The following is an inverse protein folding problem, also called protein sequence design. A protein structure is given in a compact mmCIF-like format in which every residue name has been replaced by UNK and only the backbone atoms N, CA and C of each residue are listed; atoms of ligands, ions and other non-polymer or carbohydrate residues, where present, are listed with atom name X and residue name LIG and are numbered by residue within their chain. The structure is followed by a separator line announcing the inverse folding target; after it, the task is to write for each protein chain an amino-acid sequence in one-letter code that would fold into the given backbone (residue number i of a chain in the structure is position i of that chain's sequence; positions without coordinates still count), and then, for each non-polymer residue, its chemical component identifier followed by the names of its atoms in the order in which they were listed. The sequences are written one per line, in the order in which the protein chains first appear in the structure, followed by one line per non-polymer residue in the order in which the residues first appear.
data_IF_562054886162
#
_entry.id   IF_562054886162
#
_cell.length_a   1.000
_cell.length_b   1.000
_cell.length_c   1.000
_cell.angle_alpha   90.00
_cell.angle_beta   90.00
_cell.angle_gamma   90.00
#
_symmetry.space_group_name_H-M   'P 1'
#
loop_
_entity.id
_entity.type
_entity.pdbx_description
1 polymer ?
#
# COMPACT_ATOMS: atom_id res chain seq x y z
N UNK A 1 -8.64 -7.30 -30.77
CA UNK A 1 -8.60 -5.84 -30.16
C UNK A 1 -6.76 -6.44 -29.87
N UNK A 2 -6.03 -5.95 -30.74
CA UNK A 2 -3.86 -6.28 -30.51
C UNK A 2 -3.52 -5.83 -28.89
N UNK A 3 -3.11 -6.49 -27.94
CA UNK A 3 -2.66 -6.23 -26.80
C UNK A 3 -2.53 -4.61 -26.98
N UNK A 4 -1.67 -3.43 -28.05
CA UNK A 4 -1.30 -2.07 -27.98
C UNK A 4 -2.47 -1.36 -27.43
N UNK A 5 -3.78 -1.73 -28.32
CA UNK A 5 -5.26 -1.31 -28.44
C UNK A 5 -5.33 -1.59 -26.79
N UNK A 6 -5.64 -2.37 -25.64
CA UNK A 6 -6.04 -2.50 -24.64
C UNK A 6 -5.37 -1.91 -23.56
N UNK A 7 -3.93 -1.70 -23.89
CA UNK A 7 -2.46 -1.00 -23.21
C UNK A 7 -3.18 0.61 -23.22
N UNK A 8 -3.53 0.91 -24.15
CA UNK A 8 -3.91 2.40 -24.43
C UNK A 8 -4.93 2.55 -23.87
N UNK A 9 -6.42 1.57 -23.63
CA UNK A 9 -7.40 2.16 -23.32
C UNK A 9 -7.36 1.97 -21.41
N UNK A 10 -6.59 0.98 -21.36
CA UNK A 10 -6.23 0.99 -19.97
C UNK A 10 -5.56 1.95 -19.37
N UNK A 11 -4.63 2.48 -19.59
CA UNK A 11 -3.98 3.78 -19.47
C UNK A 11 -4.85 5.06 -19.80
N UNK A 12 -5.92 5.12 -20.56
CA UNK A 12 -6.72 6.03 -20.91
C UNK A 12 -7.65 6.41 -19.86
N UNK A 13 -8.06 4.99 -19.37
CA UNK A 13 -8.52 4.77 -17.85
C UNK A 13 -8.67 5.20 -16.93
N UNK A 14 -7.02 4.74 -16.72
CA UNK A 14 -6.51 5.10 -15.60
C UNK A 14 -6.12 6.86 -15.35
N UNK A 15 -5.89 7.63 -16.34
CA UNK A 15 -5.77 8.81 -17.12
C UNK A 15 -7.24 9.43 -15.99
N UNK A 16 -8.58 9.56 -16.72
CA UNK A 16 -9.73 9.58 -16.46
C UNK A 16 -10.00 9.05 -14.93
N UNK A 17 -9.96 8.54 -14.18
CA UNK A 17 -10.06 8.11 -12.93
C UNK A 17 -9.48 9.23 -12.16
N UNK A 18 -8.38 9.24 -12.64
CA UNK A 18 -7.30 10.69 -11.98
C UNK A 18 -7.86 12.00 -12.12
N UNK A 19 -8.52 12.46 -12.89
CA UNK A 19 -9.17 12.94 -13.23
C UNK A 19 -10.60 13.89 -12.65
N UNK A 20 -10.94 12.65 -11.69
CA UNK A 20 -12.48 12.74 -11.64
C UNK A 20 -12.79 13.55 -9.90
N UNK A 21 -11.03 13.44 -8.98
CA UNK A 21 -11.36 13.58 -7.68
C UNK A 21 -10.17 15.08 -7.68
N UNK A 22 -11.28 16.01 -6.78
CA UNK A 22 -10.89 17.70 -6.44
C UNK A 22 -9.72 17.23 -5.55
N UNK A 23 -8.81 18.11 -5.29
CA UNK A 23 -7.53 18.33 -4.11
C UNK A 23 -7.62 18.03 -3.12
N UNK A 24 -6.94 17.73 -2.34
CA UNK A 24 -6.65 18.21 -0.76
C UNK A 24 -5.55 17.42 0.19
N UNK A 25 -5.08 18.19 1.09
CA UNK A 25 -3.76 18.44 1.89
C UNK A 25 -3.46 17.52 3.18
N UNK A 26 -2.93 16.72 3.03
CA UNK A 26 -2.07 16.79 4.61
C UNK A 26 -0.53 15.00 4.42
N UNK A 27 0.33 15.53 4.81
CA UNK A 27 1.85 14.56 5.33
C UNK A 27 1.01 13.25 4.74
N UNK A 28 1.58 13.14 3.44
CA UNK A 28 1.26 11.43 2.90
C UNK A 28 1.89 10.56 4.00
N UNK A 29 1.29 9.63 4.23
CA UNK A 29 2.20 8.59 4.79
C UNK A 29 1.83 7.11 3.79
N UNK A 30 3.08 6.71 3.78
CA UNK A 30 2.80 5.64 2.32
C UNK A 30 2.28 4.50 2.69
N UNK A 31 0.98 4.27 4.15
CA UNK A 31 0.37 3.28 4.41
C UNK A 31 -0.59 2.61 3.03
N UNK A 32 -0.85 3.56 2.26
CA UNK A 32 -1.73 3.11 0.99
C UNK A 32 -1.05 1.70 0.15
N UNK A 33 0.25 2.13 0.66
CA UNK A 33 0.90 0.69 -0.18
C UNK A 33 1.24 -0.52 0.50
N UNK A 34 1.36 -0.54 1.95
CA UNK A 34 1.57 -1.63 2.93
C UNK A 34 0.18 -1.85 3.54
N UNK A 35 -1.17 -1.65 2.92
CA UNK A 35 -2.20 -2.21 3.19
C UNK A 35 -3.00 -3.56 3.13
N UNK A 36 -3.54 -4.72 3.51
CA UNK A 36 -4.27 -5.34 2.88
C UNK A 36 -4.44 -6.16 1.75
N UNK A 37 -4.33 -5.22 0.51
CA UNK A 37 -4.66 -4.84 -0.74
C UNK A 37 -3.36 -5.02 -1.30
N UNK A 38 -2.18 -4.36 -0.63
CA UNK A 38 -0.96 -4.46 -1.21
C UNK A 38 -0.48 -6.02 -1.56
N UNK A 39 -1.35 -7.23 -0.51
CA UNK A 39 -1.06 -8.43 -0.48
C UNK A 39 -1.65 -8.91 -1.93
N UNK A 40 -2.37 -8.77 -2.61
CA UNK A 40 -2.82 -9.17 -4.10
C UNK A 40 -1.86 -8.76 -4.70
N UNK A 41 -0.95 -7.39 -4.69
CA UNK A 41 0.42 -7.36 -5.82
C UNK A 41 1.70 -8.03 -5.19
N UNK A 42 1.62 -8.83 -4.30
CA UNK A 42 2.74 -9.45 -3.92
C UNK A 42 2.66 -10.38 -4.44
N UNK A 43 1.43 -11.06 -5.06
CA UNK A 43 1.62 -12.86 -5.26
C UNK A 43 1.80 -12.60 -7.09
N UNK A 44 1.67 -11.43 -7.51
CA UNK A 44 1.91 -11.22 -8.74
C UNK A 44 3.29 -10.88 -9.32
N UNK A 45 3.54 -12.05 -10.22
CA UNK A 45 5.14 -11.61 -10.92
C UNK A 45 5.57 -10.98 -11.83
N UNK A 46 3.90 -10.37 -12.33
CA UNK A 46 3.97 -9.30 -13.62
C UNK A 46 2.69 -8.43 -13.23
N UNK A 47 2.75 -7.58 -13.03
CA UNK A 47 1.79 -6.35 -13.30
C UNK A 47 1.80 -4.97 -13.39
N UNK A 48 0.97 -4.18 -13.43
CA UNK A 48 0.95 -3.04 -13.39
C UNK A 48 -0.20 -2.78 -12.83
N UNK A 49 -0.44 -1.50 -11.78
CA UNK A 49 -1.86 -1.44 -10.90
C UNK A 49 -2.03 0.29 -10.74
N UNK A 50 -3.01 0.66 -11.03
CA UNK A 50 -3.17 2.28 -10.56
C UNK A 50 -4.51 2.36 -9.40
N UNK A 51 -4.10 2.61 -8.03
CA UNK A 51 -4.85 2.73 -7.00
C UNK A 51 -5.12 4.31 -6.48
N UNK A 52 -6.29 4.04 -5.90
CA UNK A 52 -6.37 5.78 -5.30
C UNK A 52 -6.95 5.40 -3.78
N UNK A 53 -6.51 6.22 -2.86
CA UNK A 53 -6.59 5.98 -1.47
C UNK A 53 -6.94 7.30 -0.92
N UNK A 54 -8.04 7.96 -0.25
CA UNK A 54 -8.01 8.57 0.26
C UNK A 54 -8.56 8.45 1.73
N UNK A 55 -7.93 9.19 2.89
CA UNK A 55 -8.10 9.19 4.35
C UNK A 55 -8.57 10.48 4.91
N UNK A 56 -8.97 10.65 5.83
CA UNK A 56 -9.21 11.55 6.89
C UNK A 56 -8.66 11.56 7.74
N UNK A 57 -7.85 12.72 8.47
CA UNK A 57 -7.03 12.54 9.75
C UNK A 57 -7.48 13.97 10.50
N UNK A 58 -7.38 13.98 11.87
CA UNK A 58 -7.57 14.67 12.76
C UNK A 58 -8.56 14.60 13.72
N UNK A 59 -9.14 16.27 14.15
CA UNK A 59 -10.08 16.32 15.53
C UNK A 59 -11.33 17.09 15.00
N UNK A 60 -12.20 17.21 15.56
CA UNK A 60 -13.38 18.88 15.04
C UNK A 60 -12.84 19.70 14.44
N UNK A 61 -11.72 20.47 15.11
CA UNK A 61 -11.28 21.50 14.86
C UNK A 61 -10.11 21.67 13.91
N UNK A 62 -9.29 20.86 13.87
CA UNK A 62 -8.37 20.38 12.69
C UNK A 62 -8.38 19.06 11.55
N UNK A 63 -9.33 19.67 10.86
CA UNK A 63 -9.52 18.02 10.22
C UNK A 63 -8.99 18.40 8.90
N UNK A 64 -7.73 17.32 8.24
CA UNK A 64 -6.95 16.97 6.93
C UNK A 64 -7.86 15.60 6.39
N UNK A 65 -7.98 15.92 4.77
CA UNK A 65 -8.31 15.11 3.50
C UNK A 65 -7.04 14.66 3.23
N UNK A 66 -6.51 13.99 2.71
CA UNK A 66 -5.45 13.25 2.10
C UNK A 66 -6.22 12.76 0.55
N UNK A 67 -5.86 12.24 -0.43
CA UNK A 67 -6.25 11.57 -1.85
C UNK A 67 -4.82 11.16 -2.35
N UNK A 68 -4.25 9.93 -2.82
CA UNK A 68 -3.16 9.74 -3.16
C UNK A 68 -3.02 8.92 -4.02
N UNK A 69 -3.04 9.09 -4.94
CA UNK A 69 -2.70 8.20 -6.32
C UNK A 69 -1.19 7.44 -6.40
N UNK A 70 -1.59 6.27 -6.87
CA UNK A 70 -0.52 5.13 -6.56
C UNK A 70 -0.24 4.50 -7.95
N UNK A 71 0.73 5.00 -8.47
CA UNK A 71 1.06 3.92 -9.85
C UNK A 71 2.08 2.56 -9.49
N UNK A 72 1.65 1.74 -9.70
CA UNK A 72 3.07 0.38 -9.08
C UNK A 72 3.13 -0.52 -10.37
N UNK A 73 4.02 -0.69 -10.61
CA UNK A 73 4.53 -2.36 -11.43
C UNK A 73 5.48 -2.69 -10.64
N UNK A 74 5.39 -4.08 -11.55
CA UNK A 74 6.58 -5.64 -11.19
C UNK A 74 6.97 -6.34 -12.39
N UNK A 75 8.07 -6.57 -11.98
CA UNK A 75 8.49 -7.48 -12.71
C UNK A 75 8.93 -8.53 -12.68
N UNK A 76 9.22 -9.71 -12.65
CA UNK A 76 10.62 -11.13 -12.57
C UNK A 76 11.19 -10.85 -13.47
N UNK A 77 12.82 -9.99 -13.53
CA UNK A 77 13.68 -9.90 -14.40
C UNK A 77 14.73 -11.04 -15.18
N UNK A 78 14.33 -11.82 -14.54
CA UNK A 78 14.96 -13.20 -14.55
C UNK A 78 14.16 -14.49 -14.60
N UNK A 79 13.86 -15.10 -15.62
CA UNK A 79 12.80 -16.33 -15.57
C UNK A 79 13.30 -17.38 -15.04
N UNK A 80 12.46 -17.67 -14.12
CA UNK A 80 13.39 -18.99 -12.93
C UNK A 80 13.46 -18.59 -11.62
N UNK A 81 13.36 -17.36 -11.58
CA UNK A 81 14.08 -16.93 -10.22
C UNK A 81 12.72 -16.76 -9.57
N UNK A 82 12.55 -16.36 -8.45
CA UNK A 82 11.37 -16.04 -7.42
C UNK A 82 11.85 -14.45 -7.00
N UNK A 83 12.42 -13.81 -8.23
CA UNK A 83 12.49 -12.66 -7.64
C UNK A 83 11.98 -11.75 -8.29
N UNK A 84 10.99 -10.50 -7.50
CA UNK A 84 9.88 -9.55 -8.63
C UNK A 84 10.75 -8.23 -8.31
N UNK A 85 10.56 -7.44 -9.45
CA UNK A 85 11.42 -6.28 -9.07
C UNK A 85 10.25 -5.06 -9.35
N UNK A 86 9.66 -4.13 -7.72
CA UNK A 86 8.73 -3.17 -8.19
C UNK A 86 9.40 -1.75 -8.13
N UNK A 87 8.56 -1.05 -8.75
CA UNK A 87 8.49 0.72 -8.40
C UNK A 87 7.04 0.87 -8.05
N UNK A 88 7.48 2.11 -7.02
CA UNK A 88 6.02 2.65 -6.43
C UNK A 88 6.24 3.83 -6.84
N UNK A 89 5.23 4.78 -7.48
CA UNK A 89 5.10 6.05 -7.68
C UNK A 89 3.81 7.02 -7.26
N UNK A 90 3.97 7.23 -5.72
CA UNK A 90 2.70 8.09 -5.27
C UNK A 90 2.37 9.48 -5.67
N UNK A 91 1.38 9.87 -6.25
CA UNK A 91 0.79 11.53 -6.24
C UNK A 91 -0.30 11.69 -5.16
N UNK A 92 0.16 12.56 -4.15
CA UNK A 92 -0.60 13.19 -3.30
C UNK A 92 -1.47 14.46 -3.56
N UNK A 93 -2.54 14.65 -3.18
CA UNK A 93 -3.44 15.86 -2.73
C UNK A 93 -3.81 16.06 -1.64
N UNK A 94 -3.20 17.02 -1.13
CA UNK A 94 -3.60 17.27 0.62
C UNK A 94 -4.10 18.30 0.84
N UNK A 95 -5.59 18.58 1.74
CA UNK A 95 -6.45 19.69 2.14
C UNK A 95 -6.25 19.76 3.72
N UNK A 96 -6.33 21.29 4.14
CA UNK A 96 -6.59 21.36 5.58
C UNK A 96 -8.09 21.97 5.90
N UNK A 97 -9.09 21.45 5.44
CA UNK A 97 -10.67 21.27 5.47
C UNK A 97 -11.06 23.00 6.27
N UNK A 98 -10.32 22.95 7.61
CA UNK A 98 -10.47 23.95 8.36
C UNK A 98 -9.83 25.21 7.89
N UNK A 99 -8.78 25.04 7.53
CA UNK A 99 -7.45 26.33 6.74
C UNK A 99 -7.72 27.20 5.51
N UNK A 100 -8.40 25.74 4.74
CA UNK A 100 -9.09 26.41 3.18
C UNK A 100 -7.98 26.14 2.22
N UNK A 101 -6.69 25.84 3.10
CA UNK A 101 -5.07 25.39 2.40
C UNK A 101 -5.49 23.74 1.19
N UNK A 102 -4.69 24.26 0.15
CA UNK A 102 -4.62 22.79 -1.01
C UNK A 102 -3.00 22.90 -1.47
N UNK A 103 -2.26 21.94 -1.42
CA UNK A 103 -1.01 21.44 -1.61
C UNK A 103 -1.22 20.04 -2.53
N UNK A 104 -0.43 19.75 -3.35
CA UNK A 104 -0.43 17.86 -4.10
C UNK A 104 0.90 18.57 -4.90
N UNK A 105 1.39 16.95 -5.09
CA UNK A 105 2.68 16.68 -5.55
C UNK A 105 2.81 15.26 -5.68
N UNK A 106 4.27 14.90 -6.08
CA UNK A 106 5.12 13.65 -6.12
C UNK A 106 5.56 13.41 -4.90
N UNK A 107 5.24 12.25 -4.13
CA UNK A 107 5.76 11.97 -2.64
C UNK A 107 7.36 10.78 -3.36
N UNK A 108 7.67 9.98 -2.47
CA UNK A 108 8.90 9.86 -2.78
C UNK A 108 8.63 8.49 -3.42
N UNK A 109 9.92 7.94 -4.60
CA UNK A 109 9.59 6.63 -5.39
C UNK A 109 10.01 5.94 -4.52
N UNK A 110 9.45 4.76 -4.31
CA UNK A 110 9.99 3.09 -4.21
C UNK A 110 10.01 2.24 -4.90
N UNK A 111 11.81 1.74 -4.56
CA UNK A 111 12.13 0.58 -5.48
C UNK A 111 11.91 -0.62 -4.74
N UNK A 112 11.70 -1.61 -4.95
CA UNK A 112 11.85 -2.57 -4.07
C UNK A 112 11.85 -4.01 -4.97
N UNK A 113 12.67 -5.35 -4.06
CA UNK A 113 12.98 -6.58 -4.90
C UNK A 113 12.16 -7.27 -3.77
N UNK A 114 11.26 -8.34 -4.23
CA UNK A 114 10.89 -9.25 -3.48
C UNK A 114 10.93 -10.45 -3.64
N UNK A 115 11.20 -11.24 -2.78
CA UNK A 115 11.84 -13.23 -3.00
C UNK A 115 10.48 -14.23 -2.50
N UNK A 116 9.75 -14.71 -3.15
CA UNK A 116 8.85 -15.75 -3.21
C UNK A 116 9.19 -16.60 -2.77
N UNK A 117 8.80 -17.83 -2.00
CA UNK A 117 9.33 -18.79 -1.22
C UNK A 117 7.58 -19.97 -1.40
N UNK A 118 7.57 -20.79 -2.28
CA UNK A 118 6.72 -21.58 -2.26
C UNK A 118 6.57 -22.53 -1.52
N UNK A 119 6.02 -22.81 -0.73
CA UNK A 119 5.68 -23.34 0.41
C UNK A 119 5.31 -25.56 0.12
N UNK A 120 4.75 -25.54 -1.20
CA UNK A 120 4.73 -26.42 -1.78
C UNK A 120 5.90 -27.82 -1.93
N UNK A 121 6.94 -26.99 -1.80
CA UNK A 121 8.50 -27.56 -1.64
C UNK A 121 8.72 -28.17 -0.51
N UNK A 122 8.54 -27.63 0.67
CA UNK A 122 8.47 -28.18 2.26
C UNK A 122 7.02 -28.89 2.17
N UNK A 123 6.16 -29.34 2.00
CA UNK A 123 4.96 -29.91 2.48
C UNK A 123 4.31 -30.63 0.96
N UNK A 124 4.23 -31.54 0.85
CA UNK A 124 3.85 -31.69 -0.69
C UNK A 124 2.02 -31.62 -0.64
N UNK A 125 1.35 -31.65 0.80
CA UNK A 125 0.37 -31.71 0.81
C UNK A 125 -0.63 -30.03 0.95
N UNK A 126 0.61 -28.94 0.74
CA UNK A 126 0.14 -27.45 0.36
C UNK A 126 0.08 -27.32 -1.41
N UNK A 127 0.15 -28.16 -2.16
CA UNK A 127 0.88 -28.30 -3.29
C UNK A 127 -0.17 -27.37 -3.75
N UNK A 128 -0.21 -25.89 -3.50
CA UNK A 128 -1.44 -24.39 -4.33
C UNK A 128 -0.70 -23.01 -4.68
N UNK A 129 -0.88 -22.93 -5.57
CA UNK A 129 -0.33 -21.70 -5.60
C UNK A 129 -0.33 -20.38 -4.71
N UNK A 130 -1.05 -20.08 -4.03
CA UNK A 130 -1.50 -19.58 -2.78
C UNK A 130 -0.95 -19.73 -1.82
N UNK A 131 0.09 -20.74 -1.98
CA UNK A 131 0.71 -21.33 0.07
C UNK A 131 1.99 -20.89 -0.49
N UNK A 132 2.55 -19.63 -0.10
CA UNK A 132 3.58 -18.98 -0.37
C UNK A 132 4.19 -18.42 1.04
N UNK A 133 5.91 -18.51 1.41
CA UNK A 133 6.25 -17.01 1.97
C UNK A 133 6.88 -16.02 1.05
N UNK A 134 6.93 -15.01 1.67
CA UNK A 134 7.52 -13.89 0.83
C UNK A 134 8.30 -12.99 1.60
N UNK A 135 9.69 -12.85 1.16
CA UNK A 135 10.50 -11.66 2.05
C UNK A 135 10.54 -10.38 0.92
N UNK A 136 10.53 -9.03 1.82
CA UNK A 136 10.59 -8.12 0.91
C UNK A 136 11.54 -7.09 1.20
N UNK A 137 12.45 -6.19 0.49
CA UNK A 137 13.61 -4.82 1.02
C UNK A 137 12.75 -3.96 -0.46
N UNK A 138 13.05 -2.60 -0.14
CA UNK A 138 13.19 -1.86 -0.77
C UNK A 138 13.95 -0.50 -0.17
N UNK A 139 14.06 0.65 -1.27
CA UNK A 139 14.52 1.72 -1.07
C UNK A 139 13.43 3.11 -0.97
N UNK A 140 13.22 3.70 -0.43
CA UNK A 140 12.38 4.64 -0.81
C UNK A 140 13.58 5.91 -1.44
N UNK A 141 13.38 6.77 -2.55
CA UNK A 141 14.10 7.79 -2.44
C UNK A 141 13.54 9.04 -2.65
N UNK A 142 13.68 10.18 -2.29
CA UNK A 142 13.41 11.53 -2.15
C UNK A 142 13.25 12.32 -3.45
N UNK A 143 12.42 11.75 -3.84
CA UNK A 143 11.75 12.13 -5.27
C UNK A 143 10.95 13.66 -5.02
N UNK A 144 9.88 13.25 -3.83
CA UNK A 144 8.89 13.81 -2.88
C UNK A 144 8.81 15.32 -3.39
N UNK A 145 7.83 16.27 -3.86
CA UNK A 145 8.30 17.73 -3.79
C UNK A 145 7.10 18.18 -2.92
N UNK A 146 6.41 17.75 -2.58
CA UNK A 146 5.06 18.01 -1.43
C UNK A 146 5.90 18.13 -0.11
N UNK A 147 7.03 17.51 0.65
CA UNK A 147 7.64 18.27 1.87
C UNK A 147 9.04 18.41 1.20
N UNK A 148 9.61 18.61 0.93
CA UNK A 148 11.40 18.57 0.32
C UNK A 148 10.91 19.09 -1.21
N UNK A 149 12.24 19.96 -0.43
CA UNK A 149 12.83 20.18 -2.49
C UNK A 149 13.71 19.16 -2.72
N UNK A 150 12.74 18.83 -3.68
CA UNK A 150 13.58 17.72 -5.15
C UNK A 150 14.26 17.48 -4.22
N UNK A 151 15.03 15.96 -4.32
CA UNK A 151 16.21 15.25 -4.29
C UNK A 151 16.96 15.21 -2.94
N UNK A 152 16.14 16.68 -1.97
CA UNK A 152 17.04 16.71 -0.91
C UNK A 152 17.34 16.30 0.17
N UNK A 153 16.20 15.14 0.61
CA UNK A 153 15.49 14.35 1.43
C UNK A 153 16.81 12.88 1.22
N UNK A 154 17.21 12.15 2.65
CA UNK A 154 17.49 11.18 2.93
C UNK A 154 16.75 9.92 2.59
N UNK A 155 17.68 8.50 1.87
CA UNK A 155 16.92 7.53 1.66
C UNK A 155 16.64 6.63 2.40
N UNK A 156 15.12 6.30 2.39
CA UNK A 156 14.90 5.57 3.85
C UNK A 156 14.88 4.27 3.40
N UNK A 157 14.42 3.17 4.09
CA UNK A 157 15.00 1.83 3.85
C UNK A 157 13.62 0.82 4.30
N UNK A 158 13.06 -0.09 3.39
CA UNK A 158 12.09 -1.06 4.38
C UNK A 158 12.33 -2.19 3.70
N UNK A 159 11.55 -3.08 4.57
CA UNK A 159 11.41 -4.01 4.99
C UNK A 159 10.80 -5.27 5.51
N UNK A 160 10.25 -6.23 4.83
CA UNK A 160 9.29 -7.16 5.41
C UNK A 160 9.26 -8.47 5.23
N UNK A 161 7.94 -9.30 5.66
CA UNK A 161 7.87 -10.85 5.06
C UNK A 161 6.33 -10.75 5.19
N UNK A 162 5.72 -11.52 3.88
CA UNK A 162 4.12 -12.18 4.07
C UNK A 162 4.29 -13.47 4.22
N UNK A 163 3.11 -13.86 4.51
CA UNK A 163 2.83 -15.31 4.72
C UNK A 163 1.43 -15.42 3.97
N UNK A 164 1.52 -16.27 3.05
CA UNK A 164 0.01 -17.02 2.52
C UNK A 164 -0.72 -18.12 2.84
N UNK A 165 -1.73 -18.90 2.93
CA UNK A 165 -2.51 -19.78 3.25
C UNK A 165 -3.87 -19.94 2.36
N UNK A 166 -3.69 -20.87 1.77
CA UNK A 166 -5.07 -21.50 0.67
C UNK A 166 -5.97 -22.56 1.03
N UNK A 167 -6.61 -22.60 1.27
CA UNK A 167 -7.80 -24.51 1.90
C UNK A 167 -8.75 -24.01 0.42
N UNK A 168 -9.43 -24.51 -0.11
CA UNK A 168 -10.67 -24.77 -0.65
C UNK A 168 -11.06 -22.66 -1.45
N UNK A 169 -12.42 -22.00 -0.70
CA UNK A 169 -12.62 -21.18 -1.14
C UNK A 169 -11.96 -20.26 -0.22
N UNK A 170 -11.22 -20.52 0.99
CA UNK A 170 -10.53 -19.73 1.86
C UNK A 170 -9.16 -19.38 1.80
N UNK A 171 -8.54 -18.12 2.17
CA UNK A 171 -7.47 -17.99 2.06
C UNK A 171 -7.17 -16.83 3.14
N UNK A 172 -5.99 -17.19 3.50
CA UNK A 172 -4.84 -16.19 5.07
C UNK A 172 -3.85 -16.03 4.88
N UNK A 173 -3.64 -14.65 5.20
CA UNK A 173 -2.36 -14.00 4.89
C UNK A 173 -1.82 -13.35 6.57
N UNK A 174 -1.09 -13.09 6.37
CA UNK A 174 -0.47 -12.81 7.42
C UNK A 174 0.84 -11.18 6.98
N UNK A 175 1.47 -10.23 7.80
CA UNK A 175 2.24 -9.72 7.25
C UNK A 175 3.28 -8.89 7.90
N UNK A 176 4.81 -8.46 8.04
CA UNK A 176 5.09 -7.36 8.85
C UNK A 176 5.92 -6.55 7.78
N UNK A 177 5.70 -5.22 8.29
CA UNK A 177 6.80 -4.40 7.34
C UNK A 177 7.43 -3.37 8.28
N UNK A 178 8.87 -3.01 8.32
CA UNK A 178 9.68 -1.69 9.29
C UNK A 178 9.95 -1.10 8.03
N UNK A 179 9.46 0.02 8.33
CA UNK A 179 10.42 1.81 7.82
C UNK A 179 11.38 2.17 8.41
N UNK A 180 12.19 2.24 7.81
CA UNK A 180 13.55 2.79 8.87
C UNK A 180 13.11 4.65 8.10
N UNK A 181 12.85 5.45 8.53
CA UNK A 181 13.58 6.57 8.46
C UNK A 181 15.49 7.09 8.63
N UNK A 182 15.68 7.42 7.82
CA UNK A 182 16.68 8.43 7.88
C UNK A 182 16.74 9.69 8.27
N UNK A 183 17.48 10.12 9.53
CA UNK A 183 17.74 11.79 9.36
C UNK A 183 18.15 12.49 8.38
N UNK A 184 18.02 13.55 8.33
CA UNK A 184 17.70 14.76 7.45
C UNK A 184 18.88 15.24 7.81
N UNK A 185 19.57 16.26 6.71
CA UNK A 185 21.38 16.84 6.89
C UNK A 185 21.39 17.59 8.41
N UNK A 186 20.19 18.21 8.83
CA UNK A 186 20.16 18.60 10.50
C UNK A 186 19.74 17.83 11.42
N UNK A 187 19.84 16.76 11.72
CA UNK A 187 19.57 15.73 12.55
C UNK A 187 18.57 15.83 12.87
N UNK A 188 17.38 15.95 12.37
CA UNK A 188 16.09 15.18 12.28
C UNK A 188 15.37 14.36 11.35
N UNK A 189 14.88 13.72 12.31
CA UNK A 189 14.37 12.32 11.95
C UNK A 189 12.55 11.70 12.05
N UNK A 190 11.99 11.54 10.99
CA UNK A 190 10.96 11.03 11.41
C UNK A 190 10.96 9.91 11.66
N UNK A 191 9.89 9.48 12.87
CA UNK A 191 10.00 8.37 13.40
C UNK A 191 9.74 6.86 12.46
N UNK A 192 10.38 5.96 12.96
CA UNK A 192 10.03 4.87 11.92
C UNK A 192 9.08 3.87 12.05
N UNK A 193 8.40 3.04 11.49
CA UNK A 193 7.32 2.56 11.37
C UNK A 193 7.23 1.22 10.93
N UNK A 194 6.64 0.72 11.93
CA UNK A 194 6.19 -1.06 12.12
C UNK A 194 4.73 -1.43 11.88
N UNK A 195 4.70 -1.80 11.00
CA UNK A 195 3.54 -3.04 10.44
C UNK A 195 3.35 -4.12 10.64
N UNK A 196 2.55 -4.71 11.44
CA UNK A 196 1.78 -6.28 11.78
C UNK A 196 0.37 -6.28 11.30
N UNK A 197 -0.05 -7.24 10.27
CA UNK A 197 -1.17 -6.99 10.11
C UNK A 197 -1.26 -8.96 9.21
N UNK A 198 -2.96 -9.11 9.27
CA UNK A 198 -3.25 -10.88 8.25
C UNK A 198 -4.69 -9.96 7.83
N UNK A 199 -5.33 -11.22 7.57
CA UNK A 199 -6.39 -10.95 7.52
C UNK A 199 -6.97 -12.72 6.27
N UNK A 200 -8.32 -12.58 5.92
CA UNK A 200 -9.20 -13.65 5.59
C UNK A 200 -10.12 -13.51 4.63
N UNK A 201 -9.67 -14.18 3.19
CA UNK A 201 -10.54 -13.92 2.43
C UNK A 201 -11.50 -15.08 2.50
N UNK A 202 -12.21 -15.31 1.57
CA UNK A 202 -13.70 -16.20 1.05
C UNK A 202 -14.27 -15.57 -0.50
N UNK A 203 -13.09 -16.72 -1.29
CA UNK A 203 -13.68 -16.70 -2.97
C UNK A 203 -13.99 -17.50 -3.24
N UNK A 204 -15.86 -17.71 -3.03
CA UNK A 204 -16.68 -18.59 -4.09
C UNK A 204 -16.80 -18.26 -5.12
N UNK A 205 -16.83 -19.60 -5.72
CA UNK A 205 -16.98 -19.99 -7.48
C UNK A 205 -16.36 -19.02 -8.37
N UNK A 206 -14.58 -19.38 -7.57
CA UNK A 206 -13.43 -19.01 -8.51
C UNK A 206 -13.59 -20.34 -10.00
N UNK A 207 -13.47 -19.26 -10.85
CA UNK A 207 -13.53 -19.90 -12.62
C UNK A 207 -11.87 -20.08 -12.52
N UNK A 208 -11.29 -21.36 -12.23
CA UNK A 208 -9.61 -21.47 -12.35
C UNK A 208 -9.26 -21.07 -14.09
N UNK A 209 -10.27 -21.72 -15.42
CA UNK A 209 -10.18 -21.65 -16.55
C UNK A 209 -10.42 -19.97 -16.86
N UNK A 210 -11.10 -19.16 -16.41
CA UNK A 210 -11.12 -17.89 -16.96
C UNK A 210 -10.25 -16.67 -16.09
N UNK A 211 -10.01 -16.76 -14.55
CA UNK A 211 -9.67 -16.27 -13.61
C UNK A 211 -10.11 -15.52 -13.31
N UNK A 212 -12.02 -16.05 -13.13
CA UNK A 212 -13.14 -14.95 -12.93
C UNK A 212 -13.25 -15.51 -11.64
N UNK A 213 -13.40 -14.24 -10.42
CA UNK A 213 -13.78 -14.14 -9.34
C UNK A 213 -14.25 -13.06 -8.77
N UNK A 214 -14.98 -13.56 -7.86
CA UNK A 214 -15.34 -12.11 -6.67
C UNK A 214 -15.04 -12.83 -4.87
N UNK A 215 -14.08 -11.67 -4.56
CA UNK A 215 -13.71 -12.37 -2.83
C UNK A 215 -13.96 -10.84 -1.87
N UNK A 216 -14.60 -11.60 -0.95
CA UNK A 216 -15.04 -11.07 0.13
C UNK A 216 -13.41 -10.58 1.36
N UNK A 217 -12.87 -10.25 1.78
CA UNK A 217 -11.71 -9.98 2.44
C UNK A 217 -11.73 -8.86 4.06
N UNK A 218 -11.55 -9.63 4.62
CA UNK A 218 -11.56 -8.83 6.39
C UNK A 218 -10.25 -8.81 6.83
N UNK A 219 -9.55 -7.71 6.68
CA UNK A 219 -8.17 -7.88 7.12
C UNK A 219 -8.21 -6.51 8.32
N UNK A 220 -6.65 -6.58 8.55
CA UNK A 220 -6.38 -6.03 9.99
C UNK A 220 -5.28 -5.55 10.00
N UNK A 221 -4.55 -4.43 10.33
CA UNK A 221 -3.65 -3.99 10.71
C UNK A 221 -3.29 -3.33 12.29
N UNK A 222 -2.07 -3.75 12.48
CA UNK A 222 -1.94 -3.08 13.55
C UNK A 222 -0.40 -2.20 13.24
N UNK A 223 -0.80 -0.87 13.79
CA UNK A 223 0.34 0.28 12.87
C UNK A 223 1.03 0.80 14.39
N UNK A 224 1.82 1.08 14.10
CA UNK A 224 3.05 2.02 15.31
C UNK A 224 3.86 2.47 14.40
N UNK A 225 4.23 3.99 14.91
CA UNK A 225 4.58 5.02 14.82
C UNK A 225 5.80 5.41 15.78
N UNK A 226 7.00 5.15 15.46
CA UNK A 226 8.14 5.42 16.65
C UNK A 226 8.23 7.49 16.81
N UNK A 227 8.76 7.55 17.63
CA UNK A 227 8.89 9.20 17.78
C UNK A 227 9.37 9.69 16.88
N UNK A 228 9.14 11.04 16.72
CA UNK A 228 10.21 11.68 15.43
C UNK A 228 11.32 12.89 16.34
N UNK A 229 12.30 13.04 16.05
CA UNK A 229 13.35 13.18 16.60
C UNK A 229 13.89 15.11 15.88
N UNK A 230 14.14 15.50 17.07
CA UNK A 230 14.26 16.90 16.55
C UNK A 230 16.04 16.88 17.40
N UNK A 231 16.56 17.57 16.74
CA UNK A 231 17.79 17.88 17.28
C UNK A 231 18.57 16.89 17.97
N UNK A 232 18.45 15.33 16.97
CA UNK A 232 18.65 14.23 18.65
C UNK A 232 18.01 14.24 19.73
N UNK A 233 16.78 14.52 19.73
CA UNK A 233 16.39 14.16 20.85
C UNK A 233 14.73 14.06 20.22
N UNK A 234 14.46 12.84 21.04
CA UNK A 234 12.65 12.14 20.55
C UNK A 234 11.92 13.26 21.20
N UNK A 235 11.13 13.67 20.11
CA UNK A 235 9.71 14.63 20.47
C UNK A 235 8.61 13.60 21.14
N UNK A 236 8.14 14.76 22.41
CA UNK A 236 7.48 14.12 23.22
C UNK A 236 6.18 13.82 22.55
N UNK A 237 6.05 14.59 21.83
CA UNK A 237 4.34 14.83 21.33
C UNK A 237 3.71 13.84 20.21
N UNK A 238 5.00 13.67 19.38
CA UNK A 238 4.98 12.62 18.04
C UNK A 238 4.92 11.31 18.41
N UNK A 239 4.60 10.37 17.47
CA UNK A 239 4.42 8.96 17.28
C UNK A 239 3.25 8.70 17.94
N UNK A 240 2.93 7.34 17.70
CA UNK A 240 0.99 6.90 17.86
C UNK A 240 1.36 5.22 17.65
N UNK A 241 0.01 4.49 17.45
CA UNK A 241 -0.13 3.60 17.32
C UNK A 241 -1.82 3.30 16.92
N UNK A 242 -2.09 2.75 16.23
CA UNK A 242 -3.71 2.20 15.44
C UNK A 242 -3.50 0.66 15.45
N UNK A 243 -4.45 0.14 15.54
CA UNK A 243 -5.59 -0.93 15.03
C UNK A 243 -6.47 -0.62 14.29
N UNK A 244 -6.51 -1.01 12.71
CA UNK A 244 -7.27 -0.94 11.86
C UNK A 244 -8.11 -2.35 11.64
N UNK A 245 -9.63 -2.25 10.76
CA UNK A 245 -9.93 -3.19 10.44
C UNK A 245 -10.32 -2.95 8.83
N UNK A 246 -9.79 -3.59 7.55
CA UNK A 246 -10.45 -3.78 6.47
C UNK A 246 -10.80 -4.43 5.62
N UNK A 247 -12.63 -4.46 5.37
CA UNK A 247 -13.39 -4.78 5.12
C UNK A 247 -13.10 -4.84 3.16
N UNK A 248 -12.88 -5.59 2.37
CA UNK A 248 -11.91 -5.18 1.14
C UNK A 248 -13.10 -6.68 0.53
N UNK A 249 -13.34 -5.69 -0.92
CA UNK A 249 -14.25 -6.93 -1.91
C UNK A 249 -13.23 -6.53 -3.01
N UNK A 250 -12.64 -7.47 -3.70
CA UNK A 250 -11.82 -8.03 -4.58
C UNK A 250 -12.91 -8.72 -5.81
N UNK A 251 -12.94 -7.90 -7.27
CA UNK A 251 -13.70 -8.51 -8.33
C UNK A 251 -12.80 -8.65 -9.64
N UNK A 252 -12.59 -10.01 -10.33
CA UNK A 252 -12.07 -9.85 -11.24
C UNK A 252 -12.46 -10.38 -12.54
N UNK A 253 -13.14 -9.88 -13.67
CA UNK A 253 -13.58 -10.71 -14.82
C UNK A 253 -12.68 -11.09 -15.31
N UNK A 254 -11.45 -11.76 -15.24
CA UNK A 254 -10.71 -13.11 -15.80
C UNK A 254 -9.72 -12.22 -16.53
N UNK A 255 -8.73 -12.90 -17.18
CA UNK A 255 -7.70 -12.30 -18.30
C UNK A 255 -6.83 -11.49 -17.80
N UNK A 256 -5.92 -11.73 -16.16
CA UNK A 256 -5.62 -11.10 -15.10
C UNK A 256 -5.66 -9.84 -14.54
N UNK A 257 -7.23 -9.32 -14.98
CA UNK A 257 -7.54 -8.40 -14.83
C UNK A 257 -7.97 -8.08 -13.34
N UNK A 258 -8.35 -7.20 -12.15
CA UNK A 258 -8.46 -6.97 -11.09
C UNK A 258 -8.87 -5.82 -10.81
N UNK A 259 -10.18 -5.51 -10.44
CA UNK A 259 -10.94 -4.74 -9.16
C UNK A 259 -10.82 -4.69 -7.74
N UNK A 260 -10.28 -3.71 -7.01
CA UNK A 260 -10.67 -4.08 -5.86
C UNK A 260 -11.67 -2.33 -5.11
N UNK A 261 -12.15 -2.69 -3.78
CA UNK A 261 -12.92 -1.51 -3.05
C UNK A 261 -12.56 -2.05 -1.61
N UNK A 262 -11.94 -1.39 -0.26
CA UNK A 262 -12.01 -1.46 0.34
C UNK A 262 -12.26 -0.16 1.64
N UNK A 263 -12.32 0.03 2.76
CA UNK A 263 -12.25 0.65 3.82
C UNK A 263 -11.37 0.12 4.91
N UNK A 264 -10.95 1.36 5.78
CA UNK A 264 -10.34 1.02 6.67
C UNK A 264 -10.33 1.71 7.82
N UNK A 265 -10.99 1.21 9.17
CA UNK A 265 -11.79 1.42 10.03
C UNK A 265 -11.18 1.24 11.12
N UNK A 266 -10.63 2.75 11.81
CA UNK A 266 -9.92 2.40 12.90
C UNK A 266 -10.80 2.10 13.69
N UNK A 267 -10.22 0.98 14.92
CA UNK A 267 -10.90 0.05 15.73
C UNK A 267 -10.75 0.61 17.35
N UNK A 268 -9.17 0.77 17.49
CA UNK A 268 -8.34 1.40 18.42
C UNK A 268 -7.43 1.84 17.96
N UNK A 269 -6.99 2.97 18.78
CA UNK A 269 -5.76 3.95 18.60
C UNK A 269 -5.40 4.71 20.24
N UNK A 270 -4.00 5.25 19.85
CA UNK A 270 -3.01 5.53 21.05
C UNK A 270 -1.96 6.67 20.12
N UNK A 271 -2.39 7.35 20.40
CA UNK A 271 -1.25 8.67 19.62
C UNK A 271 -1.49 9.58 20.36
N UNK A 272 -0.08 10.03 20.72
CA UNK A 272 -0.17 11.64 21.39
C UNK A 272 -0.43 12.77 21.12
N UNK A 273 -0.04 12.75 19.82
CA UNK A 273 -0.86 14.10 18.62
C UNK A 273 -2.21 13.71 18.70
N UNK A 274 -3.28 14.22 18.71
CA UNK A 274 -4.83 14.02 18.64
C UNK A 274 -5.00 13.99 17.19
N UNK A 275 -4.06 14.99 16.55
CA UNK A 275 -4.18 15.62 14.98
C UNK A 275 -4.08 14.32 14.12
N UNK A 276 -3.21 13.49 14.61
CA UNK A 276 -2.32 12.55 13.47
C UNK A 276 -3.40 11.21 13.78
N UNK A 277 -4.43 11.44 14.33
CA UNK A 277 -5.41 10.65 14.27
C UNK A 277 -6.12 9.73 12.76
N UNK A 278 -6.25 8.90 12.47
CA UNK A 278 -7.18 8.63 11.33
C UNK A 278 -8.55 8.26 11.75
N UNK A 279 -9.23 9.05 10.66
CA UNK A 279 -10.79 8.63 11.13
C UNK A 279 -11.54 7.54 10.41
N UNK A 280 -11.11 7.47 9.44
CA UNK A 280 -11.01 6.31 8.36
C UNK A 280 -10.19 6.61 7.08
N UNK A 281 -10.45 5.54 6.56
CA UNK A 281 -9.76 5.35 4.95
C UNK A 281 -10.25 4.62 4.24
N UNK A 282 -10.42 5.10 3.19
CA UNK A 282 -11.04 4.27 1.92
C UNK A 282 -10.22 4.06 0.60
N UNK A 283 -9.97 3.21 -0.49
CA UNK A 283 -9.34 2.80 -0.78
C UNK A 283 -9.57 2.04 -2.65
N UNK A 284 -9.67 2.19 -3.96
CA UNK A 284 -10.02 1.05 -4.59
C UNK A 284 -8.97 1.09 -5.85
N UNK A 285 -9.04 0.31 -6.50
CA UNK A 285 -7.78 0.81 -7.29
C UNK A 285 -8.13 -0.47 -8.53
N UNK A 286 -7.09 -0.86 -9.66
CA UNK A 286 -6.99 -1.53 -10.84
C UNK A 286 -5.78 -1.95 -10.79
N UNK A 287 -6.06 -3.87 -10.96
CA UNK A 287 -4.34 -4.26 -11.47
C UNK A 287 -4.91 -5.25 -12.66
N UNK A 288 -3.53 -5.32 -12.99
CA UNK A 288 -3.68 -6.20 -14.29
C UNK A 288 -2.61 -7.17 -14.46
N UNK A 289 -2.75 -8.06 -14.73
CA UNK A 289 -1.57 -9.30 -14.35
C UNK A 289 -1.15 -9.75 -15.58
N UNK A 290 0.04 -10.55 -15.84
CA UNK A 290 0.25 -10.81 -17.24
C UNK A 290 1.41 -12.17 -17.42
#
# INVERSE_FOLDING_TARGET
MGNSQRLRALVLGIAALALVFPPAVADAHHEAIFGPQSSLLYSLDRFVSAQVFSRQIGTSGQKTQETTGVLSGGVNPVQGLPVTVTAIVPYSIINQLDAGSSRSGFEDIILGARYRYDLSTLIDKWDREGNFLLGLAGVEIPSGVIDHKAWDGPLDYLGGALGSLEKGAWSGIAYTYYRHNSPDKTGGKKGDNIFVGGGLAFTPGEDLTTGKLISYQLGWSYETYLRDRVAGTDDPNTGGRELLLHPTLVYSPGHGLMFFGLVSLPVWRDFRDPVAQDRFRVGTGVIYAW
#
